data_IF_330173669179
#
_entry.id   IF_330173669179
#
_cell.length_a   1.000
_cell.length_b   1.000
_cell.length_c   1.000
_cell.angle_alpha   90.00
_cell.angle_beta   90.00
_cell.angle_gamma   90.00
#
_symmetry.space_group_name_H-M   'P 1'
#
loop_
_entity.id
_entity.type
_entity.pdbx_description
1 polymer ?
#
# COMPACT_ATOMS: atom_id res chain seq x y z
N UNK A 1 -16.15 20.68 -16.10
CA UNK A 1 -16.17 19.91 -15.28
C UNK A 1 -15.54 18.91 -15.34
N UNK A 2 -14.86 17.99 -14.11
CA UNK A 2 -14.53 16.89 -13.39
C UNK A 2 -14.97 15.68 -14.40
N UNK A 3 -14.93 14.98 -15.08
CA UNK A 3 -15.08 13.97 -16.44
C UNK A 3 -14.80 12.80 -14.79
N UNK A 4 -15.98 12.33 -14.22
CA UNK A 4 -16.67 11.25 -13.14
C UNK A 4 -15.77 9.71 -13.92
N UNK A 5 -14.59 8.97 -13.31
CA UNK A 5 -14.37 8.18 -13.78
C UNK A 5 -15.18 7.07 -14.28
N UNK A 6 -15.19 6.03 -15.01
CA UNK A 6 -16.16 5.15 -15.84
C UNK A 6 -16.94 4.36 -14.14
N UNK A 7 -15.92 3.55 -13.70
CA UNK A 7 -15.92 2.83 -12.88
C UNK A 7 -17.11 3.15 -11.62
N UNK A 8 -16.73 4.72 -11.44
CA UNK A 8 -17.56 5.73 -10.36
C UNK A 8 -18.96 6.18 -10.76
N UNK A 9 -19.07 6.26 -12.22
CA UNK A 9 -20.70 6.31 -12.75
C UNK A 9 -20.90 4.85 -13.11
N UNK A 10 -20.47 3.84 -13.09
CA UNK A 10 -20.84 2.29 -13.27
C UNK A 10 -21.63 2.15 -11.65
N UNK A 11 -21.08 2.80 -10.33
CA UNK A 11 -21.97 2.63 -9.20
C UNK A 11 -23.23 3.09 -9.29
N UNK A 12 -24.34 2.57 -10.21
CA UNK A 12 -25.73 3.19 -10.10
C UNK A 12 -26.57 2.70 -9.14
N UNK A 13 -27.77 3.20 -8.57
CA UNK A 13 -27.94 2.44 -7.59
C UNK A 13 -29.33 1.79 -8.04
N UNK A 14 -29.37 2.13 -9.03
CA UNK A 14 -30.68 0.97 -9.82
C UNK A 14 -30.04 -0.22 -10.48
N UNK A 15 -28.67 -0.85 -10.06
CA UNK A 15 -28.46 -1.95 -9.92
C UNK A 15 -27.81 -2.62 -8.36
N UNK A 16 -28.91 -2.14 -7.34
CA UNK A 16 -28.81 -2.62 -6.06
C UNK A 16 -30.10 -3.51 -5.71
N UNK A 17 -30.80 -3.43 -7.01
CA UNK A 17 -31.96 -4.75 -7.35
C UNK A 17 -31.47 -5.68 -7.49
N UNK A 18 -29.82 -6.04 -8.23
CA UNK A 18 -29.17 -7.06 -8.27
C UNK A 18 -27.73 -7.12 -7.77
N UNK A 19 -28.00 -7.64 -6.25
CA UNK A 19 -26.96 -7.38 -5.47
C UNK A 19 -25.10 -8.22 -5.99
N UNK A 20 -25.16 -9.70 -6.42
CA UNK A 20 -24.21 -9.88 -6.75
C UNK A 20 -23.87 -9.40 -8.19
N UNK A 21 -24.56 -8.41 -8.94
CA UNK A 21 -23.75 -7.84 -9.47
C UNK A 21 -23.23 -6.19 -9.47
N UNK A 22 -24.25 -5.97 -8.50
CA UNK A 22 -23.33 -4.08 -7.99
C UNK A 22 -22.29 -4.86 -7.26
N UNK A 23 -22.34 -5.82 -6.79
CA UNK A 23 -20.64 -5.48 -5.84
C UNK A 23 -19.70 -6.41 -7.09
N UNK A 24 -19.92 -7.05 -8.23
CA UNK A 24 -18.54 -7.26 -8.65
C UNK A 24 -18.69 -5.68 -9.59
N UNK A 25 -19.27 -4.85 -9.51
CA UNK A 25 -18.89 -3.42 -10.24
C UNK A 25 -18.03 -2.65 -9.05
N UNK A 26 -18.90 -2.99 -7.84
CA UNK A 26 -17.53 -2.41 -6.83
C UNK A 26 -16.39 -2.80 -6.58
N UNK A 27 -16.31 -4.48 -6.88
CA UNK A 27 -14.67 -5.14 -7.38
C UNK A 27 -13.87 -4.10 -8.25
N UNK A 28 -14.64 -3.69 -9.07
CA UNK A 28 -14.07 -3.37 -10.21
C UNK A 28 -13.42 -1.94 -10.02
N UNK A 29 -14.40 -1.39 -9.55
CA UNK A 29 -14.11 0.18 -8.85
C UNK A 29 -12.91 -0.13 -7.98
N UNK A 30 -12.65 -1.04 -6.98
CA UNK A 30 -11.64 -1.20 -5.66
C UNK A 30 -10.35 -1.64 -6.75
N UNK A 31 -10.52 -2.30 -7.57
CA UNK A 31 -9.23 -2.83 -8.95
C UNK A 31 -8.38 -1.49 -9.38
N UNK A 32 -9.61 -0.35 -9.41
CA UNK A 32 -9.12 0.80 -10.27
C UNK A 32 -8.47 1.80 -9.15
N UNK A 33 -8.91 2.04 -7.94
CA UNK A 33 -8.49 2.68 -6.79
C UNK A 33 -7.10 1.67 -6.38
N UNK A 34 -7.00 0.50 -6.67
CA UNK A 34 -5.65 0.12 -6.44
C UNK A 34 -4.72 0.38 -7.19
N UNK A 35 -5.29 0.86 -8.77
CA UNK A 35 -4.25 0.92 -9.70
C UNK A 35 -3.58 2.52 -9.27
N UNK A 36 -4.47 3.27 -8.94
CA UNK A 36 -3.93 4.75 -8.61
C UNK A 36 -3.42 4.87 -7.44
N UNK A 37 -3.49 4.06 -6.02
CA UNK A 37 -2.97 4.20 -5.38
C UNK A 37 -1.48 4.01 -5.55
N UNK A 38 -1.34 2.57 -5.73
CA UNK A 38 -0.17 1.93 -7.00
C UNK A 38 0.47 3.09 -7.40
N UNK A 39 0.22 4.32 -8.48
CA UNK A 39 0.58 5.16 -9.38
C UNK A 39 1.04 6.06 -8.06
N UNK A 40 0.28 7.02 -7.12
CA UNK A 40 1.00 7.96 -6.56
C UNK A 40 2.19 7.74 -5.74
N UNK A 41 2.32 6.45 -4.84
CA UNK A 41 3.52 6.21 -4.38
C UNK A 41 4.68 5.98 -5.41
N UNK A 42 4.53 5.19 -6.60
CA UNK A 42 5.63 5.04 -7.79
C UNK A 42 5.68 6.70 -8.37
N UNK A 43 4.93 7.44 -8.16
CA UNK A 43 5.47 8.97 -8.76
C UNK A 43 5.57 9.42 -7.74
N UNK A 44 5.22 9.50 -6.17
CA UNK A 44 6.15 10.16 -4.78
C UNK A 44 7.49 9.78 -4.77
N UNK A 45 7.81 8.21 -4.95
CA UNK A 45 9.52 7.71 -5.29
C UNK A 45 10.08 8.48 -6.52
N UNK A 46 9.58 8.73 -7.66
CA UNK A 46 10.41 9.96 -8.64
C UNK A 46 10.50 11.07 -8.13
N UNK A 47 9.43 11.59 -7.24
CA UNK A 47 9.37 12.94 -6.23
C UNK A 47 11.03 12.80 -5.73
N UNK A 48 10.84 11.73 -4.96
CA UNK A 48 12.09 11.56 -4.35
C UNK A 48 13.55 11.49 -4.59
N UNK A 49 13.35 11.26 -5.76
CA UNK A 49 14.52 10.56 -6.91
C UNK A 49 14.89 12.21 -7.48
N UNK A 50 13.90 12.41 -8.26
CA UNK A 50 14.17 13.89 -8.99
C UNK A 50 13.02 14.82 -8.57
N UNK A 51 13.30 15.67 -7.63
CA UNK A 51 12.33 16.32 -7.38
C UNK A 51 11.36 17.34 -8.94
N UNK A 52 9.87 17.54 -8.28
CA UNK A 52 9.44 18.29 -9.59
C UNK A 52 8.20 18.48 -9.33
N UNK A 53 7.56 20.09 -9.18
CA UNK A 53 6.77 20.44 -8.72
C UNK A 53 5.39 19.94 -9.44
N UNK A 54 5.46 19.57 -11.01
CA UNK A 54 4.71 18.96 -11.71
C UNK A 54 4.20 17.79 -11.08
N UNK A 55 5.63 16.67 -10.93
CA UNK A 55 5.22 15.13 -10.32
C UNK A 55 5.03 15.25 -8.93
N UNK A 56 4.93 16.36 -8.00
CA UNK A 56 4.34 16.99 -6.66
C UNK A 56 2.72 17.16 -6.75
N UNK A 57 2.24 18.00 -7.86
CA UNK A 57 0.80 18.23 -7.69
C UNK A 57 0.06 17.00 -8.09
N UNK A 58 0.89 15.99 -9.20
CA UNK A 58 0.35 14.97 -10.07
C UNK A 58 -0.32 13.80 -8.67
N UNK A 59 0.94 13.58 -7.60
CA UNK A 59 0.52 13.15 -6.53
C UNK A 59 -0.67 13.52 -5.54
N UNK A 60 -0.98 14.67 -5.27
CA UNK A 60 -1.87 15.52 -4.71
C UNK A 60 -3.14 14.92 -5.69
N UNK A 61 -3.17 15.03 -6.83
CA UNK A 61 -4.21 15.07 -7.96
C UNK A 61 -4.99 13.01 -7.65
N UNK A 62 -3.86 12.61 -8.11
CA UNK A 62 -4.14 10.67 -7.72
C UNK A 62 -4.73 10.42 -6.19
N UNK A 63 -3.84 11.03 -5.23
CA UNK A 63 -4.54 11.41 -3.71
C UNK A 63 -6.05 11.34 -3.61
N UNK A 64 -6.63 12.95 -4.06
CA UNK A 64 -7.79 12.94 -4.64
C UNK A 64 -8.81 12.45 -5.33
N UNK A 65 -8.14 11.54 -6.15
CA UNK A 65 -9.09 10.58 -6.81
C UNK A 65 -9.32 9.32 -6.02
N UNK A 66 -8.27 8.91 -5.27
CA UNK A 66 -8.29 7.55 -4.57
C UNK A 66 -9.80 8.17 -3.34
N UNK A 67 -9.31 9.31 -2.66
CA UNK A 67 -10.45 9.53 -1.66
C UNK A 67 -11.55 9.39 -2.46
N UNK A 68 -11.93 10.21 -3.84
CA UNK A 68 -13.54 10.17 -4.44
C UNK A 68 -13.35 8.83 -4.24
N UNK A 69 -12.79 7.63 -4.98
CA UNK A 69 -12.94 6.31 -5.01
C UNK A 69 -13.39 5.53 -3.65
N UNK A 70 -12.66 5.87 -2.36
CA UNK A 70 -13.10 5.34 -1.22
C UNK A 70 -15.03 6.18 -0.80
N UNK A 71 -15.30 7.04 -1.12
CA UNK A 71 -16.44 7.91 -0.43
C UNK A 71 -17.78 7.13 -1.39
N UNK A 72 -16.81 6.78 -2.98
CA UNK A 72 -17.95 6.46 -3.41
C UNK A 72 -18.31 5.38 -3.63
N UNK A 73 -16.89 4.73 -3.34
CA UNK A 73 -17.62 2.93 -2.99
C UNK A 73 -17.77 2.01 -1.65
N UNK A 74 -17.40 3.39 -0.81
CA UNK A 74 -18.16 2.94 0.53
C UNK A 74 -19.37 3.23 0.65
N UNK A 75 -19.93 4.45 0.38
CA UNK A 75 -20.99 4.68 0.89
C UNK A 75 -22.41 3.37 -0.64
N UNK A 76 -21.74 3.37 -1.33
CA UNK A 76 -22.32 2.58 -2.51
C UNK A 76 -22.42 0.94 -1.88
N UNK A 77 -21.69 0.44 -1.11
CA UNK A 77 -21.34 -1.23 -0.09
C UNK A 77 -22.23 -0.69 0.71
N UNK A 78 -22.27 0.60 1.76
CA UNK A 78 -23.46 0.48 2.91
C UNK A 78 -25.08 0.66 2.77
N UNK A 79 -24.98 1.08 1.13
CA UNK A 79 -26.32 0.78 0.23
C UNK A 79 -26.44 -0.60 0.07
N UNK A 80 -25.50 -1.44 -0.21
CA UNK A 80 -25.89 -2.50 -0.88
C UNK A 80 -25.36 -3.72 0.75
N UNK A 81 -25.29 -3.39 1.58
CA UNK A 81 -25.24 -4.29 3.21
C UNK A 81 -26.64 -4.33 3.24
N UNK A 82 -27.58 -3.45 3.19
CA UNK A 82 -28.54 -3.42 3.41
C UNK A 82 -29.84 -4.18 2.22
N UNK A 83 -29.42 -4.86 1.24
CA UNK A 83 -30.01 -5.68 0.81
C UNK A 83 -29.87 -7.20 1.12
N UNK A 84 -30.58 -8.02 0.30
CA UNK A 84 -30.49 -9.59 0.51
C UNK A 84 -29.04 -9.98 0.07
N UNK A 85 -27.88 -10.00 0.50
CA UNK A 85 -26.73 -11.14 0.19
C UNK A 85 -26.63 -12.27 -0.02
N UNK A 86 -25.95 -13.01 -0.77
CA UNK A 86 -25.31 -14.60 -0.46
C UNK A 86 -24.29 -14.27 0.44
N UNK A 87 -24.09 -15.72 0.59
CA UNK A 87 -22.52 -15.64 1.66
C UNK A 87 -21.54 -15.56 1.56
N UNK A 88 -21.19 -15.41 -0.02
CA UNK A 88 -19.88 -15.09 -1.01
C UNK A 88 -19.86 -13.49 -1.07
N UNK A 89 -21.37 -12.93 -1.52
CA UNK A 89 -21.35 -11.82 -1.96
C UNK A 89 -21.32 -10.90 -0.31
N UNK A 90 -21.83 -11.48 0.64
CA UNK A 90 -21.43 -10.82 1.77
C UNK A 90 -20.05 -11.20 2.25
N UNK A 91 -18.67 -11.59 2.25
CA UNK A 91 -18.05 -12.06 2.83
C UNK A 91 -17.34 -11.33 1.61
N UNK A 92 -17.44 -10.79 0.30
CA UNK A 92 -16.68 -9.97 -0.96
C UNK A 92 -16.66 -8.70 -0.10
N UNK A 93 -18.27 -8.18 0.31
CA UNK A 93 -18.40 -6.54 0.66
C UNK A 93 -17.63 -6.63 1.69
N UNK A 94 -17.54 -6.85 2.76
CA UNK A 94 -16.77 -7.26 3.61
C UNK A 94 -15.31 -6.63 3.57
N UNK A 95 -14.59 -7.65 2.34
CA UNK A 95 -13.50 -7.53 2.63
C UNK A 95 -13.05 -5.89 1.16
N UNK A 96 -14.02 -5.85 0.08
CA UNK A 96 -14.02 -4.65 0.29
C UNK A 96 -14.23 -3.68 0.96
N UNK A 97 -15.22 -3.32 1.70
CA UNK A 97 -15.01 -1.88 2.62
C UNK A 97 -13.05 -2.50 3.62
N UNK A 98 -12.74 -3.08 4.05
CA UNK A 98 -11.56 -3.31 4.59
C UNK A 98 -10.57 -2.55 3.52
N UNK A 99 -10.35 -2.95 2.14
CA UNK A 99 -9.38 -3.16 1.84
C UNK A 99 -9.35 -1.55 0.86
N UNK A 100 -10.61 -0.70 0.82
CA UNK A 100 -11.06 0.75 0.17
C UNK A 100 -9.83 1.51 0.95
N UNK A 101 -10.10 1.44 2.17
CA UNK A 101 -9.56 1.86 3.69
C UNK A 101 -7.82 1.75 3.51
N UNK A 102 -7.39 0.97 3.04
CA UNK A 102 -6.34 0.25 3.21
C UNK A 102 -5.40 1.01 1.64
N UNK A 103 -5.95 0.76 0.58
CA UNK A 103 -5.60 1.49 -0.47
C UNK A 103 -5.73 3.13 -0.33
N UNK A 104 -6.46 3.72 0.67
CA UNK A 104 -6.43 5.27 0.83
C UNK A 104 -5.46 5.33 1.72
N UNK A 105 -4.94 4.74 2.64
CA UNK A 105 -3.94 4.75 3.29
C UNK A 105 -2.58 4.69 2.65
N UNK A 106 -2.66 3.78 1.76
CA UNK A 106 -1.45 4.09 0.85
C UNK A 106 -1.03 5.05 -0.24
N UNK A 107 -2.25 5.66 -0.80
CA UNK A 107 -2.10 6.83 -1.37
C UNK A 107 -2.03 8.02 -0.52
N UNK A 108 -2.07 8.35 0.58
CA UNK A 108 -2.05 9.55 1.89
C UNK A 108 -0.31 9.36 2.12
N UNK A 109 0.27 8.20 2.26
CA UNK A 109 1.53 8.43 2.61
C UNK A 109 2.80 8.93 0.96
N UNK A 110 1.81 8.57 -0.23
CA UNK A 110 2.46 9.30 -1.22
C UNK A 110 2.31 10.49 -1.14
N UNK A 111 1.43 11.29 -0.63
CA UNK A 111 1.59 12.75 -0.49
C UNK A 111 2.37 13.05 0.58
N UNK A 112 2.20 11.80 2.07
CA UNK A 112 3.41 12.07 3.19
C UNK A 112 4.90 12.37 2.86
N UNK A 113 5.05 11.46 1.96
CA UNK A 113 6.64 11.23 1.49
C UNK A 113 7.14 12.43 0.45
N UNK A 114 5.78 12.53 -0.22
CA UNK A 114 6.37 13.79 -1.15
C UNK A 114 6.33 15.07 -0.62
N UNK A 115 5.59 15.54 0.59
CA UNK A 115 5.72 16.73 1.38
C UNK A 115 6.98 16.67 2.38
N UNK A 116 7.50 15.41 2.61
CA UNK A 116 8.83 15.52 3.12
C UNK A 116 10.16 15.50 2.07
N UNK A 117 9.82 15.38 0.98
CA UNK A 117 10.74 15.97 -0.20
C UNK A 117 10.88 17.16 -0.57
N UNK A 118 9.47 17.89 -0.52
CA UNK A 118 9.21 19.41 -0.62
C UNK A 118 9.88 20.15 0.74
N UNK A 119 9.78 19.90 1.99
CA UNK A 119 10.37 20.31 3.20
C UNK A 119 11.79 19.83 2.76
N UNK A 120 12.69 18.78 2.35
CA UNK A 120 14.07 18.90 2.16
C UNK A 120 14.54 19.63 0.85
N UNK A 121 13.64 20.17 -0.04
CA UNK A 121 14.09 21.16 -1.06
C UNK A 121 14.16 22.21 -0.69
N UNK A 122 13.30 22.71 -0.09
CA UNK A 122 12.94 24.27 0.64
C UNK A 122 14.30 24.70 1.42
N UNK A 123 14.34 23.76 2.20
CA UNK A 123 15.07 24.18 3.02
C UNK A 123 17.19 23.88 2.59
N UNK A 124 16.98 23.41 1.45
CA UNK A 124 18.60 23.52 0.70
C UNK A 124 18.95 22.15 1.17
N UNK A 125 18.52 21.04 1.81
CA UNK A 125 19.11 19.95 2.36
C UNK A 125 18.83 18.58 1.25
N UNK A 126 19.82 17.64 1.31
CA UNK A 126 20.16 16.21 1.00
C UNK A 126 20.29 15.53 1.66
N UNK A 127 20.13 14.17 0.79
CA UNK A 127 20.08 12.58 1.86
C UNK A 127 21.76 12.70 1.60
N UNK A 128 22.84 11.70 1.78
CA UNK A 128 23.55 11.26 1.58
C UNK A 128 23.68 10.50 0.66
N UNK A 129 24.32 10.42 0.03
CA UNK A 129 25.05 9.38 -1.22
C UNK A 129 24.41 8.03 -0.88
N UNK A 130 24.70 7.28 0.17
CA UNK A 130 24.80 6.05 0.71
C UNK A 130 22.95 5.94 1.08
N UNK A 131 22.65 7.20 1.96
CA UNK A 131 21.10 7.19 2.14
C UNK A 131 20.31 7.24 0.92
N UNK A 132 20.54 7.63 -0.19
CA UNK A 132 19.99 7.83 -1.43
C UNK A 132 20.12 6.29 -2.06
N UNK A 133 21.39 5.78 -1.78
CA UNK A 133 21.30 4.43 -2.20
C UNK A 133 20.40 3.12 -1.85
N UNK A 134 20.92 3.44 -0.33
CA UNK A 134 19.45 2.90 0.52
C UNK A 134 18.36 2.71 0.36
N UNK A 135 17.80 3.86 0.06
CA UNK A 135 15.96 4.04 -0.56
C UNK A 135 15.98 3.97 -1.64
N UNK A 136 17.00 3.92 -2.70
CA UNK A 136 16.90 2.84 -4.15
C UNK A 136 16.48 1.85 -4.00
N UNK A 137 17.25 0.92 -3.60
CA UNK A 137 17.27 -0.54 -2.82
C UNK A 137 15.82 -0.80 -2.29
N UNK A 138 15.31 -0.03 -1.08
CA UNK A 138 14.19 -0.24 -0.42
C UNK A 138 13.00 0.37 -1.31
N UNK A 139 12.67 1.25 -2.21
CA UNK A 139 12.15 1.52 -3.15
C UNK A 139 11.71 0.19 -4.54
N UNK A 140 12.46 -0.59 -4.50
CA UNK A 140 12.59 -1.50 -5.61
C UNK A 140 11.34 -2.75 -4.63
N UNK A 141 11.66 -3.51 -3.27
CA UNK A 141 10.99 -3.97 -2.61
C UNK A 141 9.50 -3.16 -2.57
N UNK A 142 9.48 -1.92 -2.40
CA UNK A 142 8.10 -1.10 -1.95
C UNK A 142 7.80 -1.41 -3.13
N UNK A 143 8.04 -1.23 -4.59
CA UNK A 143 7.71 -1.60 -5.54
C UNK A 143 6.66 -3.10 -6.06
N UNK A 144 7.89 -3.50 -6.06
CA UNK A 144 7.64 -5.79 -5.71
C UNK A 144 6.15 -5.59 -4.55
N UNK A 145 5.93 -5.01 -3.56
CA UNK A 145 5.42 -6.08 -2.65
C UNK A 145 3.60 -4.77 -3.15
N UNK A 146 4.12 -3.57 -3.86
CA UNK A 146 2.76 -2.96 -4.65
C UNK A 146 1.58 -3.37 -5.50
N UNK A 147 3.05 -4.13 -6.22
CA UNK A 147 2.61 -5.22 -7.45
C UNK A 147 2.30 -6.12 -6.77
N UNK A 148 2.76 -7.07 -6.51
CA UNK A 148 2.56 -8.53 -5.75
C UNK A 148 0.65 -8.42 -5.00
N UNK A 149 1.04 -7.25 -3.80
CA UNK A 149 -0.78 -7.14 -3.84
C UNK A 149 -1.46 -6.36 -4.12
N UNK A 150 -1.70 -5.72 -5.80
CA UNK A 150 -2.71 -5.36 -6.57
C UNK A 150 -2.66 -6.78 -7.51
N UNK A 151 -1.97 -7.63 -8.00
CA UNK A 151 -2.22 -8.65 -8.57
C UNK A 151 -2.79 -9.55 -7.99
N UNK A 152 -2.13 -9.52 -6.59
CA UNK A 152 -3.21 -10.67 -5.76
C UNK A 152 -4.61 -10.07 -5.73
N UNK A 153 -5.37 -9.06 -5.43
CA UNK A 153 -6.39 -8.23 -5.52
C UNK A 153 -7.53 -8.56 -6.28
N UNK A 154 -6.61 -8.19 -7.87
CA UNK A 154 -7.23 -8.55 -9.05
C UNK A 154 -7.69 -9.82 -9.63
N UNK A 155 -6.76 -10.64 -9.28
CA UNK A 155 -7.11 -11.57 -9.42
C UNK A 155 -7.82 -12.50 -8.38
N UNK A 156 -7.96 -12.27 -7.48
CA UNK A 156 -8.55 -13.10 -6.09
C UNK A 156 -7.17 -14.12 -5.89
N UNK A 157 -5.99 -14.32 -5.87
CA UNK A 157 -5.39 -15.19 -6.34
C UNK A 157 -4.23 -15.41 -4.39
N UNK A 158 -4.79 -16.50 -3.44
CA UNK A 158 -4.51 -16.30 -2.26
C UNK A 158 -2.99 -16.63 -2.46
N UNK A 159 -2.94 -17.45 -3.73
CA UNK A 159 -0.92 -17.72 -3.35
C UNK A 159 -0.56 -16.82 -3.27
N UNK A 160 -0.64 -15.82 -4.11
CA UNK A 160 -0.07 -14.62 -4.30
C UNK A 160 0.07 -13.65 -3.31
N UNK A 161 -1.17 -13.92 -2.84
CA UNK A 161 -1.28 -12.84 -1.47
C UNK A 161 -0.63 -13.70 0.14
N UNK A 162 -0.38 -14.68 -0.52
CA UNK A 162 0.48 -15.62 0.94
C UNK A 162 2.39 -15.52 1.13
N UNK A 163 2.41 -14.53 -0.50
CA UNK A 163 3.90 -14.17 -0.43
C UNK A 163 4.00 -13.11 -0.33
N UNK A 164 3.03 -11.77 -0.18
CA UNK A 164 2.98 -10.33 0.56
C UNK A 164 3.38 -10.64 1.73
N UNK A 165 3.28 -11.53 2.52
CA UNK A 165 3.61 -11.32 3.82
C UNK A 165 5.19 -11.36 4.38
N UNK A 166 5.77 -12.50 3.44
CA UNK A 166 7.55 -12.77 3.86
C UNK A 166 8.03 -10.83 2.83
N UNK A 167 7.10 -10.92 2.05
CA UNK A 167 8.62 -8.96 1.49
C UNK A 167 7.72 -8.12 2.32
N UNK A 168 6.72 -8.09 3.48
CA UNK A 168 6.63 -7.11 4.15
C UNK A 168 7.59 -7.54 5.21
N UNK A 169 7.97 -8.38 5.88
CA UNK A 169 9.11 -8.69 6.85
C UNK A 169 10.48 -8.61 5.94
N UNK A 170 10.56 -8.64 5.39
CA UNK A 170 12.12 -7.58 4.78
C UNK A 170 11.90 -6.59 4.53
N UNK A 171 10.83 -5.98 3.96
CA UNK A 171 10.92 -4.31 3.82
C UNK A 171 11.05 -3.81 5.75
N UNK A 172 10.44 -4.47 6.55
CA UNK A 172 11.15 -4.31 8.07
C UNK A 172 12.11 -4.22 8.48
N UNK A 173 12.74 -5.58 8.35
CA UNK A 173 14.42 -5.83 8.00
C UNK A 173 15.48 -4.31 7.89
N UNK A 174 14.86 -4.32 6.30
CA UNK A 174 15.43 -3.19 5.25
C UNK A 174 15.38 -1.73 6.35
N UNK A 175 14.02 -1.71 6.51
CA UNK A 175 14.03 0.02 7.26
C UNK A 175 14.33 0.05 8.32
N UNK A 176 14.67 -0.97 9.64
CA UNK A 176 15.10 -1.16 10.69
C UNK A 176 16.56 -0.83 10.26
N UNK A 177 17.40 -2.03 9.56
CA UNK A 177 18.82 -1.51 9.32
C UNK A 177 19.35 -0.29 8.45
N UNK A 178 18.21 0.20 7.69
CA UNK A 178 18.59 1.46 7.22
C UNK A 178 18.42 2.54 8.22
N UNK A 179 17.83 2.67 9.22
CA UNK A 179 17.24 3.90 10.53
C UNK A 179 19.00 3.25 11.45
N UNK A 180 19.37 2.19 11.73
CA UNK A 180 20.84 1.71 12.46
C UNK A 180 21.73 2.28 11.66
N UNK A 181 21.92 2.11 10.14
CA UNK A 181 22.99 3.06 9.46
C UNK A 181 22.87 4.56 9.65
N UNK A 182 21.91 5.08 9.77
CA UNK A 182 21.79 6.86 10.19
C UNK A 182 21.90 7.10 10.75
N UNK A 183 21.54 6.19 11.77
CA UNK A 183 21.98 6.52 13.89
C UNK A 183 23.17 6.85 14.06
N UNK A 184 24.13 5.96 12.91
CA UNK A 184 25.51 5.94 12.92
C UNK A 184 26.41 7.24 11.71
N UNK A 185 25.83 7.44 11.19
CA UNK A 185 25.65 8.50 10.28
C UNK A 185 25.57 9.89 10.72
N UNK A 186 24.61 10.65 11.77
CA UNK A 186 24.66 10.93 12.25
C UNK A 186 25.87 10.92 13.26
N UNK A 187 25.93 10.34 14.41
CA UNK A 187 27.53 10.24 15.33
C UNK A 187 28.15 10.58 14.78
N UNK A 188 28.67 10.07 13.54
CA UNK A 188 30.22 10.75 12.71
C UNK A 188 29.74 12.30 12.26
N UNK A 189 28.81 12.84 12.41
CA UNK A 189 28.74 14.60 11.62
C UNK A 189 28.18 14.54 10.10
N UNK A 190 28.30 13.15 9.35
CA UNK A 190 28.07 12.95 7.71
C UNK A 190 26.78 12.81 7.53
N UNK A 191 25.99 14.04 8.32
CA UNK A 191 24.81 14.22 8.12
C UNK A 191 24.46 15.19 9.28
N UNK A 192 23.28 16.09 8.30
CA UNK A 192 22.55 16.85 9.40
C UNK A 192 21.01 16.16 9.91
N UNK A 193 20.72 16.64 11.16
CA UNK A 193 19.86 16.42 12.03
C UNK A 193 18.51 16.63 11.04
N UNK A 194 18.16 17.77 11.00
CA UNK A 194 17.07 17.88 10.06
C UNK A 194 17.02 17.28 8.98
N UNK A 195 18.09 16.41 7.66
CA UNK A 195 17.66 16.31 6.81
C UNK A 195 17.69 14.18 7.37
N UNK A 196 18.28 14.30 8.17
CA UNK A 196 17.67 12.76 9.44
C UNK A 196 16.61 12.54 9.69
N UNK A 197 15.75 13.70 10.47
CA UNK A 197 14.37 13.53 10.93
C UNK A 197 13.74 13.48 9.57
N UNK A 198 13.59 13.84 8.28
CA UNK A 198 12.93 13.84 7.01
C UNK A 198 13.44 12.39 6.75
N UNK A 199 14.13 11.88 6.63
CA UNK A 199 14.49 10.30 6.22
C UNK A 199 13.58 9.29 7.04
N UNK A 200 14.24 9.75 8.07
CA UNK A 200 13.29 8.62 9.22
C UNK A 200 11.57 8.88 8.87
N UNK A 201 10.75 9.77 8.59
CA UNK A 201 9.81 10.08 8.63
C UNK A 201 9.20 9.36 7.07
N UNK A 202 9.97 9.21 5.93
CA UNK A 202 10.17 8.51 4.67
C UNK A 202 10.20 7.19 4.89
N UNK A 203 11.11 6.86 5.42
CA UNK A 203 11.28 5.50 5.93
C UNK A 203 10.07 5.02 6.94
N UNK A 204 9.40 5.26 7.50
CA UNK A 204 8.22 4.98 8.49
C UNK A 204 7.27 5.37 7.52
N UNK A 205 6.64 5.83 6.41
CA UNK A 205 5.91 5.96 5.31
C UNK A 205 6.11 4.57 4.58
N UNK A 206 7.20 4.47 4.08
CA UNK A 206 7.49 3.15 3.39
C UNK A 206 7.38 1.72 4.35
N UNK A 207 7.18 1.73 5.61
CA UNK A 207 7.27 0.88 6.16
C UNK A 207 5.46 0.61 6.20
N UNK A 208 4.59 1.79 6.56
CA UNK A 208 3.47 2.00 6.38
C UNK A 208 2.74 0.73 4.98
N UNK A 209 3.08 1.76 3.75
CA UNK A 209 2.78 1.31 2.88
C UNK A 209 2.85 -0.11 2.69
N UNK A 210 4.12 -1.34 3.31
CA UNK A 210 3.93 -2.11 3.09
C UNK A 210 2.95 -2.81 4.12
N UNK A 211 3.05 -2.65 5.19
CA UNK A 211 2.07 -3.12 6.51
C UNK A 211 0.36 -2.82 6.08
N UNK A 212 -0.25 -1.77 5.41
CA UNK A 212 -1.29 -1.63 4.43
C UNK A 212 -1.22 -2.75 3.32
N UNK A 213 -0.21 -3.17 2.35
CA UNK A 213 -0.36 -4.30 1.72
C UNK A 213 -0.31 -5.49 2.19
N UNK A 214 0.50 -5.90 3.16
CA UNK A 214 0.14 -7.09 3.93
C UNK A 214 -1.64 -7.36 4.71
N UNK A 215 -2.46 -6.19 4.70
CA UNK A 215 -3.23 -5.93 5.64
C UNK A 215 -4.58 -6.76 4.27
N UNK A 216 -4.55 -5.78 2.86
CA UNK A 216 -4.83 -6.26 2.04
C UNK A 216 -4.98 -7.75 1.80
N UNK A 217 -3.74 -8.22 1.85
CA UNK A 217 -3.34 -9.53 1.36
C UNK A 217 -3.61 -10.68 2.58
N UNK A 218 -4.09 -10.70 3.60
CA UNK A 218 -4.86 -10.87 4.89
C UNK A 218 -6.30 -11.33 5.05
N UNK A 219 -6.72 -9.96 4.40
CA UNK A 219 -8.41 -10.04 4.24
C UNK A 219 -8.53 -10.84 2.63
N UNK A 220 -7.55 -10.89 1.67
CA UNK A 220 -7.83 -11.70 0.82
C UNK A 220 -8.12 -13.33 0.80
N UNK A 221 -6.81 -13.53 2.08
CA UNK A 221 -6.94 -15.28 2.39
C UNK A 221 -7.68 -15.52 3.37
N UNK A 222 -8.13 -14.73 4.36
CA UNK A 222 -9.52 -14.80 4.90
C UNK A 222 -10.75 -15.33 4.47
N UNK A 223 -11.26 -14.81 3.54
CA UNK A 223 -12.67 -14.98 2.84
C UNK A 223 -12.50 -16.29 2.04
N UNK A 224 -10.94 -16.97 1.99
CA UNK A 224 -11.36 -18.20 0.98
C UNK A 224 -10.99 -19.23 2.71
N UNK A 225 -10.55 -19.26 3.68
CA UNK A 225 -10.56 -19.85 4.81
C UNK A 225 -11.72 -19.99 5.97
N UNK A 226 -12.90 -19.25 5.54
CA UNK A 226 -13.85 -18.94 6.66
C UNK A 226 -13.68 -18.95 8.38
N UNK A 227 -12.28 -18.24 8.22
CA UNK A 227 -11.68 -17.99 9.21
C UNK A 227 -12.06 -16.26 9.69
N UNK A 228 -12.88 -15.92 10.80
CA UNK A 228 -13.27 -14.75 11.68
C UNK A 228 -12.32 -13.56 11.88
N UNK A 229 -10.82 -14.13 12.02
CA UNK A 229 -9.45 -13.74 12.72
C UNK A 229 -8.56 -13.41 12.59
N UNK A 230 -8.49 -12.23 11.95
CA UNK A 230 -7.10 -11.63 10.89
C UNK A 230 -6.29 -11.46 11.98
N UNK A 231 -5.91 -11.05 13.43
CA UNK A 231 -5.00 -10.93 13.93
C UNK A 231 -4.40 -12.56 14.28
N UNK A 232 -5.38 -13.38 14.62
CA UNK A 232 -4.99 -14.57 15.34
C UNK A 232 -4.31 -15.46 13.78
N UNK A 233 -4.59 -15.09 12.54
CA UNK A 233 -4.09 -16.22 11.11
C UNK A 233 -2.71 -15.33 11.21
N UNK A 234 -2.50 -13.82 11.41
CA UNK A 234 -1.27 -13.35 10.96
C UNK A 234 -0.27 -14.09 11.87
N UNK A 235 -0.29 -13.75 13.40
CA UNK A 235 0.68 -14.34 14.52
C UNK A 235 0.68 -15.61 14.57
N UNK A 236 -0.10 -16.92 13.81
CA UNK A 236 -0.38 -18.08 14.52
C UNK A 236 0.64 -18.88 13.47
N UNK A 237 -0.02 -18.59 12.55
CA UNK A 237 -0.08 -19.41 11.13
C UNK A 237 1.32 -18.67 10.52
N UNK A 238 1.89 -17.57 10.46
CA UNK A 238 2.47 -17.35 9.32
C UNK A 238 3.59 -16.99 10.22
N UNK A 239 3.91 -15.92 11.56
CA UNK A 239 5.77 -15.67 11.78
C UNK A 239 6.02 -16.84 12.63
N UNK A 240 5.28 -17.72 12.96
CA UNK A 240 5.80 -18.61 13.86
C UNK A 240 5.96 -20.40 13.25
N UNK A 241 5.29 -20.93 12.53
CA UNK A 241 5.99 -22.44 11.98
C UNK A 241 5.34 -22.16 10.68
N UNK A 242 5.27 -21.73 10.07
CA UNK A 242 4.40 -21.86 8.18
C UNK A 242 6.05 -22.12 7.40
N UNK A 243 6.88 -23.42 6.94
CA UNK A 243 7.10 -23.43 6.20
C UNK A 243 7.51 -22.62 5.12
N UNK A 244 6.36 -22.59 4.27
CA UNK A 244 6.59 -21.47 3.04
C UNK A 244 7.12 -20.10 3.27
N UNK A 245 6.14 -19.21 4.03
CA UNK A 245 6.53 -18.46 4.61
C UNK A 245 8.07 -17.97 5.02
N UNK A 246 9.09 -19.18 6.10
CA UNK A 246 10.49 -19.40 6.52
C UNK A 246 11.24 -19.46 4.87
N UNK A 247 10.87 -19.95 3.79
CA UNK A 247 11.28 -20.26 2.71
C UNK A 247 11.73 -19.26 1.57
N UNK A 248 9.96 -18.25 1.68
CA UNK A 248 10.36 -17.51 0.49
C UNK A 248 10.78 -16.15 1.40
N UNK A 249 10.66 -16.14 3.12
CA UNK A 249 11.45 -14.86 3.62
C UNK A 249 12.84 -14.92 3.27
N UNK A 250 13.87 -16.23 3.39
CA UNK A 250 15.30 -16.22 3.52
C UNK A 250 15.39 -15.99 1.80
N UNK A 251 14.47 -15.97 0.90
CA UNK A 251 14.64 -16.56 -0.42
C UNK A 251 14.63 -14.72 -0.88
N UNK A 252 13.74 -14.15 -0.21
CA UNK A 252 13.39 -12.46 -0.57
C UNK A 252 14.75 -11.48 -0.09
N UNK A 253 15.15 -12.06 1.30
CA UNK A 253 16.02 -11.83 2.22
C UNK A 253 17.03 -11.60 1.54
N UNK A 254 17.58 -12.34 0.48
CA UNK A 254 18.73 -12.80 0.03
C UNK A 254 18.48 -11.91 -1.86
N UNK A 255 17.19 -11.51 -1.91
CA UNK A 255 17.31 -10.29 -3.27
C UNK A 255 17.56 -9.25 -2.56
N UNK A 256 17.11 -8.59 -1.62
CA UNK A 256 16.99 -7.47 -1.56
C UNK A 256 17.80 -6.99 -0.46
N UNK A 257 18.79 -6.45 -0.71
CA UNK A 257 19.99 -6.31 0.02
C UNK A 257 21.00 -4.80 0.27
N UNK A 258 20.63 -4.16 1.04
CA UNK A 258 21.19 -2.43 1.55
C UNK A 258 22.47 -2.47 0.60
N UNK A 259 22.78 -1.60 -0.05
CA UNK A 259 24.27 -1.36 -0.66
C UNK A 259 25.33 -1.01 0.80
#
# INVERSE_FOLDING_TARGET
EQILPEELAALDERFLDSPSFAIQLCKNAVIKMAEYSKKAILLAMEVQTEYSREKAAKVIQLEQLVDQFEDSIGTYLVKLAGKDLSMDDSHLLSVLLHCISDFERISDHAINITEAVDKLQKQGLEFTSQGKHELDSLGIAIRDILTMTQNAFSTGNTTTAADVEPLEEVIDDLVLEMKRRHIVRLRSGNCSMEAGLLLEDILTYYERVSDHCSNIAAALIEIQADELDMHRYIDVKIKGSDPHFQKEYLRLKNIYILP
#
